data_IF_774699170044
#
_entry.id   IF_774699170044
#
_cell.length_a   1.000
_cell.length_b   1.000
_cell.length_c   1.000
_cell.angle_alpha   90.00
_cell.angle_beta   90.00
_cell.angle_gamma   90.00
#
_symmetry.space_group_name_H-M   'P 1'
#
loop_
_entity.id
_entity.type
_entity.pdbx_description
1 polymer ?
#
# COMPACT_ATOMS: atom_id res chain seq x y z
N UNK A 1 -14.31 -3.02 1.63
CA UNK A 1 -13.12 -1.69 1.88
C UNK A 1 -14.03 -0.89 2.34
N UNK A 2 -13.04 -0.43 2.82
CA UNK A 2 -13.80 1.12 3.99
C UNK A 2 -13.80 1.91 3.63
N UNK A 3 -13.48 1.88 2.33
CA UNK A 3 -13.24 3.25 1.24
C UNK A 3 -14.03 3.42 0.59
N UNK A 4 -14.98 4.07 0.39
CA UNK A 4 -16.08 4.04 -0.80
C UNK A 4 -15.71 5.28 -2.17
N UNK A 5 -14.53 4.72 -3.10
CA UNK A 5 -13.32 5.32 -3.71
C UNK A 5 -14.36 5.08 -5.28
N UNK A 6 -14.16 5.92 -5.89
CA UNK A 6 -14.78 6.30 -7.14
C UNK A 6 -13.48 5.63 -8.24
N UNK A 7 -12.29 6.42 -7.93
CA UNK A 7 -11.08 5.91 -8.86
C UNK A 7 -9.84 5.79 -8.00
N UNK A 8 -9.09 5.11 -8.47
CA UNK A 8 -7.76 4.79 -7.75
C UNK A 8 -6.73 4.18 -8.34
N UNK A 9 -5.72 4.96 -8.54
CA UNK A 9 -4.53 4.55 -9.69
C UNK A 9 -3.39 5.11 -8.70
N UNK A 10 -2.15 4.58 -9.39
CA UNK A 10 -0.85 4.87 -9.23
C UNK A 10 -0.06 6.04 -10.06
N UNK A 11 0.37 6.81 -9.50
CA UNK A 11 0.51 8.36 -10.10
C UNK A 11 2.15 8.17 -10.40
N UNK A 12 2.96 7.72 -11.00
CA UNK A 12 4.44 7.34 -11.64
C UNK A 12 4.84 8.51 -11.64
N UNK A 13 4.53 9.84 -11.79
CA UNK A 13 5.13 10.98 -12.07
C UNK A 13 5.41 11.44 -10.41
N UNK A 14 4.41 11.27 -9.07
CA UNK A 14 4.78 11.92 -8.44
C UNK A 14 5.05 10.60 -6.96
N UNK A 15 4.65 9.01 -7.57
CA UNK A 15 5.21 8.13 -6.65
C UNK A 15 4.32 7.61 -5.88
N UNK A 16 2.84 8.43 -5.79
CA UNK A 16 1.53 8.30 -5.10
C UNK A 16 0.52 7.48 -5.33
N UNK A 17 0.00 6.50 -4.80
CA UNK A 17 -1.47 5.83 -4.42
C UNK A 17 -2.58 7.14 -4.61
N UNK A 18 -3.35 7.30 -5.49
CA UNK A 18 -3.98 8.65 -5.65
C UNK A 18 -5.31 8.11 -5.52
N UNK A 19 -6.02 8.48 -4.48
CA UNK A 19 -7.66 8.03 -4.38
C UNK A 19 -8.96 8.99 -4.62
N UNK A 20 -9.73 8.81 -5.37
CA UNK A 20 -10.89 10.06 -5.23
C UNK A 20 -11.88 8.95 -5.03
N UNK A 21 -12.65 9.93 -3.41
CA UNK A 21 -13.76 9.39 -3.10
C UNK A 21 -15.15 9.49 -3.62
N UNK A 22 -15.82 9.14 -3.15
CA UNK A 22 -16.99 9.90 -3.96
C UNK A 22 -17.84 10.67 -3.70
N UNK A 23 -17.56 11.16 -2.58
CA UNK A 23 -17.76 12.51 -2.17
C UNK A 23 -17.11 13.62 -2.28
N UNK A 24 -16.08 13.61 -3.20
CA UNK A 24 -15.18 14.70 -4.38
C UNK A 24 -13.99 14.56 -3.44
N UNK A 25 -13.70 13.96 -2.53
CA UNK A 25 -12.12 13.84 -1.79
C UNK A 25 -11.07 13.50 -2.36
N UNK A 26 -9.92 14.23 -2.75
CA UNK A 26 -8.71 13.29 -2.99
C UNK A 26 -7.62 12.89 -1.48
N UNK A 27 -7.30 11.46 -1.33
CA UNK A 27 -6.40 10.87 -0.80
C UNK A 27 -4.95 10.30 -1.79
N UNK A 28 -4.18 11.19 -1.34
CA UNK A 28 -2.68 11.10 -1.50
C UNK A 28 -1.80 10.16 -0.95
N UNK A 29 -1.47 8.96 -1.01
CA UNK A 29 -0.70 8.07 -0.48
C UNK A 29 1.25 8.08 -0.70
N UNK A 30 1.89 8.80 -0.26
CA UNK A 30 3.01 8.28 -1.00
C UNK A 30 3.86 6.98 -0.18
N UNK A 31 4.31 6.81 -1.67
CA UNK A 31 4.67 5.17 -1.49
C UNK A 31 5.90 5.30 -0.57
N UNK A 32 7.05 6.17 -1.06
CA UNK A 32 8.05 5.95 -0.59
C UNK A 32 8.37 6.91 0.57
N UNK A 33 7.35 7.31 1.21
CA UNK A 33 7.18 7.65 2.91
C UNK A 33 6.65 6.83 3.03
N UNK A 34 5.77 5.68 2.58
CA UNK A 34 5.49 4.38 3.42
C UNK A 34 6.25 3.41 3.81
N UNK A 35 6.74 3.51 2.51
CA UNK A 35 8.21 2.30 2.90
C UNK A 35 9.37 2.75 3.87
N UNK A 36 9.58 3.89 3.69
CA UNK A 36 10.92 4.64 4.76
C UNK A 36 10.32 4.16 6.30
N UNK A 37 8.72 4.68 6.71
CA UNK A 37 8.22 4.61 7.92
C UNK A 37 8.26 3.00 7.89
N UNK A 38 8.27 2.39 7.35
CA UNK A 38 7.59 0.53 7.69
C UNK A 38 9.18 0.15 7.61
N UNK A 39 10.02 0.70 7.16
CA UNK A 39 11.38 -0.04 6.82
C UNK A 39 11.27 -1.13 6.86
N UNK A 40 10.61 -1.32 5.25
CA UNK A 40 10.48 -2.57 5.24
C UNK A 40 11.74 -3.58 4.16
N UNK A 41 11.82 -4.43 4.47
CA UNK A 41 12.99 -5.39 3.90
C UNK A 41 12.53 -5.49 2.20
N UNK A 42 13.58 -5.66 1.31
CA UNK A 42 13.44 -5.96 -0.26
C UNK A 42 12.21 -6.68 -0.28
N UNK A 43 11.89 -8.10 0.09
CA UNK A 43 10.81 -9.03 -0.01
C UNK A 43 9.86 -8.37 0.37
N UNK A 44 9.32 -7.64 1.37
CA UNK A 44 8.26 -6.40 1.61
C UNK A 44 8.25 -5.73 0.97
N UNK A 45 8.92 -4.49 0.17
CA UNK A 45 8.85 -3.60 -0.79
C UNK A 45 8.62 -3.98 -1.71
N UNK A 46 8.88 -6.01 -2.47
CA UNK A 46 8.30 -5.83 -3.49
C UNK A 46 6.70 -6.43 -3.53
N UNK A 47 6.43 -7.01 -2.26
CA UNK A 47 4.99 -7.32 -1.97
C UNK A 47 4.08 -5.97 -2.41
N UNK A 48 4.33 -4.73 -1.67
CA UNK A 48 3.93 -3.68 -1.71
C UNK A 48 4.02 -3.08 -3.18
N UNK A 49 4.98 -3.31 -4.24
CA UNK A 49 5.07 -2.75 -5.53
C UNK A 49 3.80 -4.01 -5.83
N UNK A 50 3.74 -5.06 -5.52
CA UNK A 50 3.01 -5.85 -6.11
C UNK A 50 1.34 -5.42 -6.26
N UNK A 51 1.24 -4.67 -5.05
CA UNK A 51 0.26 -4.11 -4.38
C UNK A 51 -0.08 -3.30 -5.30
N UNK A 52 0.33 -2.08 -5.77
CA UNK A 52 0.71 -0.83 -5.97
C UNK A 52 0.35 -0.94 -7.42
N UNK A 53 0.89 -1.89 -8.20
CA UNK A 53 0.62 -1.74 -9.57
C UNK A 53 -0.02 -3.01 -9.90
N UNK A 54 -0.76 -3.59 -9.01
CA UNK A 54 -1.95 -4.85 -9.62
C UNK A 54 -3.61 -4.27 -8.90
N UNK A 55 -3.47 -4.11 -7.62
CA UNK A 55 -4.60 -3.71 -6.77
C UNK A 55 -4.28 -2.33 -5.89
N UNK A 56 -4.32 -1.02 -6.79
CA UNK A 56 -3.50 0.14 -5.79
C UNK A 56 -5.06 0.50 -4.85
N UNK A 57 -6.08 -0.35 -5.30
CA UNK A 57 -6.93 0.25 -4.45
C UNK A 57 -6.91 -0.77 -2.64
N UNK A 58 -6.46 -2.03 -2.99
CA UNK A 58 -6.07 -2.53 -1.95
C UNK A 58 -5.36 -2.21 -1.15
N UNK A 59 -3.92 -1.70 -1.66
CA UNK A 59 -2.89 -0.85 -1.26
C UNK A 59 -2.90 0.27 -0.15
N UNK A 60 -3.92 1.11 -1.04
CA UNK A 60 -4.91 2.16 -0.28
C UNK A 60 -5.25 1.94 1.08
N UNK A 61 -6.38 0.71 0.85
CA UNK A 61 -7.06 0.22 2.14
C UNK A 61 -5.94 -0.43 3.18
N UNK A 62 -5.46 -0.87 3.10
CA UNK A 62 -4.00 -1.01 3.66
C UNK A 62 -3.18 -0.46 4.52
N UNK A 63 -2.84 0.86 3.98
CA UNK A 63 -2.23 1.60 4.62
C UNK A 63 -2.96 2.48 5.28
N UNK A 64 -4.25 2.71 4.88
CA UNK A 64 -5.16 3.87 5.52
C UNK A 64 -5.91 3.31 6.76
N UNK A 65 -6.04 1.83 6.31
CA UNK A 65 -7.21 1.58 7.61
C UNK A 65 -6.36 0.04 8.15
N UNK A 66 -5.99 -0.83 7.41
CA UNK A 66 -5.03 -1.80 7.82
C UNK A 66 -3.66 -1.82 8.92
N UNK A 67 -3.44 -2.58 8.80
CA UNK A 67 -2.12 -3.02 9.61
C UNK A 67 -0.80 -3.48 8.61
N UNK A 68 0.02 -2.61 8.03
CA UNK A 68 0.81 -2.97 6.44
C UNK A 68 1.73 -3.71 7.59
N UNK A 69 2.35 -3.12 8.62
CA UNK A 69 3.51 -4.35 8.93
C UNK A 69 2.74 -5.47 9.07
N UNK A 70 1.85 -5.63 10.06
CA UNK A 70 1.29 -7.30 10.52
C UNK A 70 1.20 -7.64 9.04
N UNK A 71 0.59 -7.15 7.95
CA UNK A 71 0.27 -7.71 6.37
C UNK A 71 1.58 -8.90 6.11
N UNK A 72 2.53 -7.27 6.17
CA UNK A 72 4.08 -7.82 4.95
C UNK A 72 4.50 -8.73 6.24
N UNK A 73 4.53 -8.91 7.57
CA UNK A 73 5.08 -9.94 8.51
C UNK A 73 4.24 -11.06 8.17
N UNK A 74 2.87 -11.45 7.65
CA UNK A 74 2.47 -12.85 7.82
C UNK A 74 2.66 -12.88 5.92
N UNK A 75 2.76 -12.28 5.67
CA UNK A 75 2.97 -12.12 3.92
C UNK A 75 4.08 -12.35 3.57
N UNK A 76 5.43 -12.24 4.28
CA UNK A 76 6.96 -12.60 3.57
C UNK A 76 7.53 -13.10 5.16
N UNK A 77 7.50 -12.83 6.32
CA UNK A 77 7.93 -13.03 7.24
C UNK A 77 8.35 -14.80 7.29
N UNK A 78 7.29 -15.72 6.75
CA UNK A 78 7.46 -16.90 7.22
C UNK A 78 8.60 -17.89 6.07
N UNK A 79 9.27 -17.01 5.45
CA UNK A 79 10.13 -17.60 4.55
C UNK A 79 11.56 -17.69 5.24
N UNK A 80 11.54 -17.40 6.34
CA UNK A 80 12.76 -17.90 6.81
C UNK A 80 13.35 -18.25 8.05
N UNK A 81 13.00 -17.77 8.13
CA UNK A 81 13.26 -18.24 8.86
C UNK A 81 13.17 -18.49 9.79
N UNK A 82 12.75 -18.56 9.68
CA UNK A 82 12.39 -19.01 10.44
C UNK A 82 12.61 -19.85 10.48
N UNK A 83 12.86 -19.15 10.41
CA UNK A 83 12.53 -19.60 11.18
C UNK A 83 12.87 -19.86 11.54
#
# INVERSE_FOLDING_TARGET
MKYDARACHFNMDTGCVELLLRDGRKISIDCTGVEDALDVTMAQQTELDYLIYNDPLGYADLILNGDPKEYLKNTTGSYGLED
#
